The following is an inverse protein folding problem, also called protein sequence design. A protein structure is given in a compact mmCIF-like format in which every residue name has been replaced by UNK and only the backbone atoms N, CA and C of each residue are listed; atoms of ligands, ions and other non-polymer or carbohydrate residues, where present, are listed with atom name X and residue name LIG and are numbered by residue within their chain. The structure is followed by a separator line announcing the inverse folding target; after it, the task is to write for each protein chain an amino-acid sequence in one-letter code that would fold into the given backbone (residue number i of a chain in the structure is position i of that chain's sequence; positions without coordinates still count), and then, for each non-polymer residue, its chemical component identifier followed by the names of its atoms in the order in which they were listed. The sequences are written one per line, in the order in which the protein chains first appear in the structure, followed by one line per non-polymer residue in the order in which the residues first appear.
data_IF_594883453475
#
_entry.id   IF_594883453475
#
_cell.length_a   1.000
_cell.length_b   1.000
_cell.length_c   1.000
_cell.angle_alpha   90.00
_cell.angle_beta   90.00
_cell.angle_gamma   90.00
#
_symmetry.space_group_name_H-M   'P 1'
#
loop_
_entity.id
_entity.type
_entity.pdbx_description
1 polymer ?
#
# COMPACT_ATOMS: atom_id res chain seq x y z
N UNK A 1 15.83 -27.69 -25.46
CA UNK A 1 16.08 -26.69 -24.21
C UNK A 1 15.31 -27.54 -23.44
N UNK A 2 16.68 -27.90 -22.19
CA UNK A 2 16.01 -29.06 -21.00
C UNK A 2 15.47 -28.06 -19.97
N UNK A 3 14.28 -28.42 -19.97
CA UNK A 3 13.87 -28.02 -18.52
C UNK A 3 14.32 -28.85 -17.22
N UNK A 4 15.61 -27.73 -16.14
CA UNK A 4 15.75 -28.35 -15.19
C UNK A 4 14.50 -29.35 -14.12
N UNK A 5 14.54 -29.73 -13.40
CA UNK A 5 14.18 -29.76 -12.37
C UNK A 5 13.86 -28.77 -11.18
N UNK A 6 12.32 -28.55 -10.94
CA UNK A 6 12.70 -27.50 -9.44
C UNK A 6 13.41 -28.03 -8.42
N UNK A 7 14.33 -27.09 -8.06
CA UNK A 7 15.16 -27.64 -6.62
C UNK A 7 14.43 -26.85 -5.27
N UNK A 8 12.96 -26.60 -5.56
CA UNK A 8 12.28 -26.51 -4.64
C UNK A 8 11.21 -27.14 -4.35
N UNK A 9 10.77 -27.80 -2.82
CA UNK A 9 9.56 -28.73 -2.50
C UNK A 9 8.66 -27.84 -1.99
N UNK A 10 8.38 -26.40 -2.45
CA UNK A 10 7.09 -25.91 -2.11
C UNK A 10 6.71 -24.62 -2.97
N UNK A 11 6.02 -24.64 -3.20
CA UNK A 11 5.31 -23.76 -4.35
C UNK A 11 4.17 -22.57 -3.70
N UNK A 12 4.31 -21.59 -4.01
CA UNK A 12 2.89 -20.40 -3.90
C UNK A 12 2.11 -19.74 -4.67
N UNK A 13 0.99 -19.38 -4.86
CA UNK A 13 0.26 -18.94 -5.67
C UNK A 13 0.68 -17.57 -5.17
N UNK A 14 1.05 -16.16 -5.68
CA UNK A 14 0.69 -14.78 -5.63
C UNK A 14 -0.25 -14.25 -6.17
N UNK A 15 -1.49 -13.64 -5.60
CA UNK A 15 -2.13 -13.25 -5.98
C UNK A 15 -2.30 -11.61 -6.19
N UNK A 16 -1.76 -10.70 -5.63
CA UNK A 16 -1.44 -9.76 -5.25
C UNK A 16 -1.26 -8.86 -6.47
N UNK A 17 -1.76 -7.24 -6.49
CA UNK A 17 -0.98 -6.44 -7.69
C UNK A 17 0.35 -6.68 -8.29
N UNK A 18 0.38 -6.86 -9.22
CA UNK A 18 1.80 -7.26 -10.02
C UNK A 18 2.98 -6.36 -9.74
N UNK A 19 2.69 -5.08 -9.09
CA UNK A 19 3.77 -4.31 -8.75
C UNK A 19 4.36 -4.60 -7.29
N UNK A 20 3.62 -5.44 -6.74
CA UNK A 20 3.73 -5.98 -4.90
C UNK A 20 4.02 -7.09 -5.01
N UNK A 21 3.82 -8.11 -6.37
CA UNK A 21 4.03 -9.78 -6.46
C UNK A 21 5.27 -10.07 -6.47
N UNK A 22 6.23 -8.60 -7.56
CA UNK A 22 7.74 -8.97 -7.66
C UNK A 22 8.50 -9.12 -5.78
N UNK A 23 7.88 -7.94 -5.30
CA UNK A 23 9.33 -7.56 -4.29
C UNK A 23 8.55 -9.28 -3.29
N UNK A 24 7.34 -9.63 -3.23
CA UNK A 24 6.92 -11.13 -2.64
C UNK A 24 7.52 -12.09 -3.34
N UNK A 25 7.54 -11.70 -4.56
CA UNK A 25 8.30 -13.17 -5.38
C UNK A 25 10.09 -13.53 -4.79
N UNK A 26 10.46 -12.45 -5.02
CA UNK A 26 11.95 -12.29 -4.31
C UNK A 26 12.37 -13.17 -3.32
N UNK A 27 11.49 -12.60 -2.30
CA UNK A 27 11.50 -12.94 -0.73
C UNK A 27 11.03 -14.02 -0.37
N UNK A 28 9.84 -14.92 -1.61
CA UNK A 28 9.95 -16.19 -1.51
C UNK A 28 11.19 -17.11 -1.98
N UNK A 29 11.53 -16.73 -2.89
CA UNK A 29 12.71 -17.23 -3.52
C UNK A 29 13.81 -17.27 -2.70
N UNK A 30 14.14 -16.38 -1.97
CA UNK A 30 15.17 -16.27 -0.90
C UNK A 30 14.84 -17.67 0.44
N UNK A 31 13.66 -18.00 0.34
CA UNK A 31 13.87 -18.61 1.09
C UNK A 31 12.91 -20.60 0.46
N UNK A 32 13.62 -20.29 -0.52
CA UNK A 32 13.21 -21.65 -1.34
C UNK A 32 12.32 -22.09 -1.66
N UNK A 33 10.82 -21.00 -1.51
CA UNK A 33 9.92 -21.25 -2.18
C UNK A 33 9.53 -20.63 -3.38
N UNK A 34 8.73 -21.07 -4.58
CA UNK A 34 8.87 -21.43 -5.70
C UNK A 34 7.48 -20.46 -6.02
N UNK A 35 7.76 -18.87 -6.98
CA UNK A 35 6.23 -18.01 -6.84
C UNK A 35 6.00 -17.94 -8.28
N UNK A 36 4.53 -18.58 -8.17
CA UNK A 36 3.61 -18.37 -9.09
C UNK A 36 3.13 -17.01 -9.23
N UNK A 37 2.94 -15.98 -10.43
CA UNK A 37 3.14 -14.58 -9.94
C UNK A 37 1.19 -14.64 -11.07
N UNK A 38 0.13 -14.55 -10.29
CA UNK A 38 -0.51 -14.31 -11.00
C UNK A 38 -1.90 -13.16 -10.29
N UNK A 39 -1.41 -12.13 -10.45
CA UNK A 39 -2.73 -11.16 -9.94
C UNK A 39 -3.93 -11.33 -10.19
N UNK A 40 -4.65 -11.41 -9.75
CA UNK A 40 -5.80 -11.12 -9.44
C UNK A 40 -6.87 -10.13 -9.11
N UNK A 41 -5.61 -8.70 -8.81
CA UNK A 41 -6.21 -7.56 -8.86
C UNK A 41 -5.64 -6.53 -9.34
N UNK A 42 -6.04 -6.01 -10.45
CA UNK A 42 -5.81 -4.36 -11.05
C UNK A 42 -5.69 -3.45 -10.24
N UNK A 43 -4.91 -2.58 -10.29
CA UNK A 43 -5.01 -1.49 -9.91
C UNK A 43 -4.82 -0.19 -10.60
N UNK A 44 -6.40 0.02 -10.97
CA UNK A 44 -6.82 1.94 -11.62
C UNK A 44 -6.13 3.06 -10.49
N UNK A 45 -5.37 3.50 -10.93
CA UNK A 45 -5.02 5.15 -10.12
C UNK A 45 -6.33 6.00 -10.74
N UNK A 46 -6.61 6.65 -10.28
CA UNK A 46 -7.74 8.01 -10.55
C UNK A 46 -6.46 8.63 -11.57
N UNK A 47 -7.17 9.37 -12.59
CA UNK A 47 -7.05 10.97 -13.09
C UNK A 47 -7.38 12.07 -13.16
N UNK A 48 -7.41 12.44 -11.63
CA UNK A 48 -7.70 13.20 -11.07
C UNK A 48 -6.93 14.78 -10.66
N UNK A 49 -7.35 16.16 -9.97
CA UNK A 49 -6.58 17.33 -9.80
C UNK A 49 -5.83 16.70 -8.52
N UNK A 50 -4.25 17.47 -8.13
CA UNK A 50 -3.89 16.92 -6.73
C UNK A 50 -4.73 16.89 -5.99
N UNK A 51 -4.86 16.26 -4.78
CA UNK A 51 -4.80 16.27 -3.29
C UNK A 51 -4.49 17.63 -2.96
N UNK A 52 -5.71 18.67 -1.97
CA UNK A 52 -4.80 19.92 -1.49
C UNK A 52 -4.44 19.57 -0.55
N UNK A 53 -2.90 19.71 -0.13
CA UNK A 53 -2.03 19.63 0.77
C UNK A 53 -2.21 20.87 1.57
N UNK A 54 -2.87 21.88 1.41
CA UNK A 54 -2.73 23.23 1.90
C UNK A 54 -3.19 22.63 3.67
N UNK A 55 -2.68 23.01 4.58
CA UNK A 55 -3.35 23.04 5.64
C UNK A 55 -3.53 21.66 6.29
N UNK A 56 -2.71 20.65 5.00
CA UNK A 56 -2.63 19.24 5.82
C UNK A 56 -1.23 18.86 6.74
N UNK A 57 -1.16 19.08 7.97
CA UNK A 57 -0.05 18.48 8.63
C UNK A 57 0.55 17.00 8.58
N UNK A 58 0.47 15.80 8.30
CA UNK A 58 0.59 14.53 7.68
C UNK A 58 -0.36 14.20 6.98
N UNK A 59 0.43 13.12 5.88
CA UNK A 59 -0.61 12.14 5.21
C UNK A 59 -0.32 10.59 5.87
N UNK A 60 -1.81 10.18 5.68
CA UNK A 60 -1.67 8.25 5.75
C UNK A 60 -1.90 7.66 4.86
N UNK A 61 -0.73 6.70 4.65
CA UNK A 61 -0.98 6.10 3.28
C UNK A 61 -0.91 4.62 3.85
N UNK A 62 -2.12 3.77 4.17
CA UNK A 62 -2.66 2.79 4.44
C UNK A 62 -2.26 1.39 3.39
N UNK A 63 -1.21 1.80 2.65
CA UNK A 63 -1.02 0.77 1.43
C UNK A 63 -0.05 1.55 0.33
N UNK A 64 1.15 0.81 -0.15
CA UNK A 64 1.85 1.00 -0.77
C UNK A 64 1.30 1.50 -2.33
N UNK A 65 0.08 1.19 -2.98
CA UNK A 65 -0.51 1.33 -3.75
C UNK A 65 -1.31 3.48 -3.39
N UNK A 66 -1.53 3.41 -2.11
CA UNK A 66 -1.97 5.13 -1.77
C UNK A 66 -1.04 5.62 -1.82
N UNK A 67 0.15 5.40 -1.95
CA UNK A 67 1.55 5.90 -1.74
C UNK A 67 2.15 6.24 -3.55
N UNK A 68 1.53 5.73 -4.02
CA UNK A 68 1.94 5.59 -5.57
C UNK A 68 0.75 6.44 -6.40
N UNK A 69 -0.43 6.15 -5.76
CA UNK A 69 -1.63 7.31 -6.34
C UNK A 69 -1.33 8.90 -6.08
N UNK A 70 -0.64 8.85 -4.62
CA UNK A 70 -0.26 10.16 -4.34
C UNK A 70 0.73 10.86 -4.99
N UNK A 71 1.78 9.89 -5.30
CA UNK A 71 3.61 10.83 -5.71
C UNK A 71 2.51 11.06 -7.21
N UNK A 72 1.27 10.37 -8.20
CA UNK A 72 1.70 10.74 -9.64
C UNK A 72 0.79 12.10 -9.39
N UNK A 73 0.21 12.65 -8.43
CA UNK A 73 -0.70 13.05 -8.76
C UNK A 73 -0.21 14.56 -8.01
N UNK A 74 0.83 14.22 -6.93
CA UNK A 74 1.43 15.41 -6.27
C UNK A 74 2.84 15.33 -6.43
N UNK A 75 3.81 16.50 -6.32
CA UNK A 75 5.02 16.63 -6.57
C UNK A 75 5.97 16.62 -5.01
N UNK A 76 4.98 17.07 -3.74
CA UNK A 76 5.44 17.20 -2.24
C UNK A 76 5.95 15.72 -2.32
N UNK A 77 7.07 16.25 -1.55
CA UNK A 77 8.13 14.73 -0.68
C UNK A 77 8.21 14.99 0.58
N UNK A 78 7.71 16.57 0.93
CA UNK A 78 8.57 16.82 2.78
C UNK A 78 7.64 16.89 3.49
N UNK A 79 6.03 16.43 3.27
CA UNK A 79 5.50 16.62 3.75
C UNK A 79 5.35 15.06 5.04
N UNK A 80 5.32 15.05 6.32
CA UNK A 80 5.14 14.22 6.37
C UNK A 80 4.12 12.56 6.53
N UNK A 81 5.24 11.99 6.30
CA UNK A 81 4.09 10.55 5.79
C UNK A 81 4.44 9.35 6.57
N UNK A 82 2.90 8.99 7.43
CA UNK A 82 2.60 7.93 8.20
C UNK A 82 2.10 6.43 7.42
N UNK A 83 2.86 5.56 7.52
CA UNK A 83 2.24 4.09 6.88
C UNK A 83 2.02 2.92 7.76
N UNK A 84 1.35 2.21 7.00
CA UNK A 84 0.24 1.51 8.06
C UNK A 84 1.80 -0.07 8.60
N UNK A 85 2.49 0.40 7.90
CA UNK A 85 3.55 -0.97 7.62
C UNK A 85 4.77 -0.73 6.94
N UNK A 86 5.73 -1.34 7.30
CA UNK A 86 7.09 -1.27 6.36
C UNK A 86 7.01 -1.23 4.64
N UNK A 87 6.32 -2.18 4.29
CA UNK A 87 5.97 -2.15 2.83
C UNK A 87 5.45 -1.16 1.93
N UNK A 88 4.76 -0.17 2.94
CA UNK A 88 4.21 1.13 2.50
C UNK A 88 5.02 2.24 2.86
N UNK A 89 6.22 2.28 3.98
CA UNK A 89 7.14 2.90 4.14
C UNK A 89 7.91 2.54 2.64
N UNK A 90 8.40 1.35 2.59
CA UNK A 90 9.61 1.10 1.85
C UNK A 90 8.99 1.99 0.13
N UNK A 91 7.55 2.01 0.05
CA UNK A 91 7.44 2.46 -1.19
C UNK A 91 7.39 4.26 -1.24
N UNK A 92 7.13 5.02 -0.37
CA UNK A 92 7.07 6.11 0.16
C UNK A 92 8.56 6.24 0.12
N UNK A 93 9.80 5.62 0.80
CA UNK A 93 11.04 6.16 0.42
C UNK A 93 11.66 6.01 -1.24
N UNK A 94 10.87 4.93 -1.64
CA UNK A 94 11.38 4.67 -3.44
C UNK A 94 10.44 5.86 -4.12
N UNK A 95 9.44 6.60 -3.72
CA UNK A 95 8.80 7.75 -4.33
C UNK A 95 9.94 8.85 -3.84
N UNK A 96 10.66 9.09 -2.78
CA UNK A 96 11.32 9.98 -2.75
C UNK A 96 11.22 10.79 -1.37
N UNK A 97 10.00 9.95 -0.62
CA UNK A 97 9.13 10.82 0.45
C UNK A 97 10.22 11.15 1.66
N UNK A 98 10.45 12.23 2.00
CA UNK A 98 11.64 12.46 3.27
C UNK A 98 11.34 12.43 4.84
N UNK A 99 9.88 12.62 5.07
CA UNK A 99 9.47 12.27 6.63
C UNK A 99 8.74 11.16 6.82
N UNK A 100 9.22 9.83 6.71
CA UNK A 100 7.91 8.64 6.85
C UNK A 100 8.71 7.70 8.50
N UNK A 101 7.46 7.66 8.62
CA UNK A 101 7.11 6.99 9.69
C UNK A 101 6.27 5.52 9.66
N UNK A 102 6.73 4.68 10.54
CA UNK A 102 5.89 2.99 9.89
C UNK A 102 5.16 2.89 11.03
N UNK A 103 4.12 2.39 10.88
CA UNK A 103 3.38 1.78 12.57
C UNK A 103 3.79 0.33 12.71
N UNK A 104 4.52 -0.17 11.64
CA UNK A 104 4.65 -1.49 11.37
C UNK A 104 4.06 -2.63 11.52
N UNK A 105 2.25 -2.53 11.79
CA UNK A 105 1.04 -3.20 12.04
C UNK A 105 -0.07 -3.03 11.11
N UNK A 106 -0.93 -2.42 11.63
CA UNK A 106 -2.10 -2.28 11.16
C UNK A 106 -2.80 -0.77 11.37
N UNK A 107 -4.44 -0.60 10.97
CA UNK A 107 -4.64 0.62 10.77
C UNK A 107 -5.09 1.27 12.13
N UNK A 108 -5.09 0.79 13.50
CA UNK A 108 -4.91 0.89 15.38
C UNK A 108 -3.84 1.11 15.25
N UNK A 109 -2.99 0.10 15.16
CA UNK A 109 -1.25 0.85 14.83
C UNK A 109 -1.11 2.12 14.54
N UNK A 110 -1.20 2.41 13.19
CA UNK A 110 -1.45 3.62 12.40
C UNK A 110 -1.99 4.96 13.20
N UNK A 111 -3.64 4.38 13.89
CA UNK A 111 -4.07 5.47 14.34
C UNK A 111 -3.18 5.92 16.29
N UNK A 112 -2.70 4.81 16.50
CA UNK A 112 -2.12 5.40 17.95
C UNK A 112 -1.01 6.12 17.42
N UNK A 113 0.37 5.72 16.53
CA UNK A 113 1.19 6.55 16.09
C UNK A 113 1.23 7.80 15.78
N UNK A 114 -0.52 7.71 14.98
CA UNK A 114 -0.40 9.48 14.70
C UNK A 114 -0.84 10.29 15.60
N UNK A 115 -1.70 9.77 16.85
CA UNK A 115 -1.36 10.64 18.42
C UNK A 115 -0.56 10.58 19.44
N UNK A 116 0.57 9.59 18.83
CA UNK A 116 1.69 10.05 19.91
C UNK A 116 2.37 11.10 19.11
N UNK A 117 2.33 11.08 17.89
CA UNK A 117 3.75 11.96 16.92
C UNK A 117 3.21 13.72 17.05
N UNK A 118 1.36 13.60 16.71
CA UNK A 118 1.08 14.32 15.80
C UNK A 118 -0.20 15.38 17.06
N UNK A 119 -0.16 16.54 17.02
CA UNK A 119 -1.31 17.35 17.60
C UNK A 119 -2.37 18.05 16.44
N UNK A 120 -3.58 17.82 17.31
CA UNK A 120 -4.51 18.10 16.76
C UNK A 120 -4.93 19.03 15.62
N UNK A 121 -4.31 20.52 16.96
CA UNK A 121 -4.32 21.82 16.18
C UNK A 121 -3.29 21.94 15.37
N UNK A 122 -2.07 21.53 14.91
CA UNK A 122 -1.06 21.41 13.96
C UNK A 122 -1.59 21.50 12.35
N UNK A 123 -2.95 21.00 12.10
CA UNK A 123 -3.60 20.84 10.83
C UNK A 123 -3.97 19.98 10.77
N UNK A 124 -4.72 19.48 9.42
CA UNK A 124 -5.79 18.33 9.08
C UNK A 124 -4.84 17.07 8.78
N UNK A 125 -5.16 15.53 9.44
CA UNK A 125 -4.89 14.57 8.62
C UNK A 125 -5.53 14.67 7.05
N UNK A 126 -4.85 13.60 6.21
CA UNK A 126 -5.15 13.39 4.45
C UNK A 126 -4.74 11.56 4.85
N UNK A 127 -5.79 10.97 5.07
CA UNK A 127 -5.57 9.60 4.25
C UNK A 127 -5.42 9.39 3.38
N UNK A 128 -4.68 8.79 2.32
CA UNK A 128 -4.91 8.52 1.06
C UNK A 128 -5.05 6.57 0.80
N UNK A 129 -6.56 6.59 0.61
CA UNK A 129 -6.77 5.42 0.31
C UNK A 129 -7.44 4.73 -1.04
N UNK A 130 -7.60 3.67 -1.00
CA UNK A 130 -8.35 3.15 -2.24
C UNK A 130 -10.07 3.10 -2.08
N UNK A 131 -10.63 2.67 -3.29
CA UNK A 131 -12.42 2.71 -3.02
C UNK A 131 -12.70 1.88 -1.70
N UNK A 132 -12.21 0.40 -1.63
CA UNK A 132 -12.34 0.26 -0.44
C UNK A 132 -11.56 -0.04 0.47
N UNK A 133 -11.85 0.46 2.02
CA UNK A 133 -10.70 0.43 3.01
C UNK A 133 -10.86 -0.23 4.21
N UNK A 134 -10.10 -1.22 4.38
CA UNK A 134 -10.00 -1.87 5.86
C UNK A 134 -10.45 -1.23 7.44
N UNK A 135 -10.98 -1.27 8.18
CA UNK A 135 -11.19 -0.85 9.37
C UNK A 135 -11.53 0.89 9.27
N UNK A 136 -11.69 1.75 10.54
CA UNK A 136 -12.22 3.04 10.47
C UNK A 136 -11.27 4.12 10.88
N UNK A 137 -10.25 4.40 10.07
CA UNK A 137 -8.82 5.29 10.57
C UNK A 137 -9.48 6.39 10.68
N UNK A 138 -10.37 6.60 10.51
CA UNK A 138 -11.00 8.10 10.01
C UNK A 138 -11.91 8.13 11.57
N UNK A 139 -12.75 7.15 11.88
CA UNK A 139 -13.42 7.17 13.24
C UNK A 139 -12.12 7.24 14.12
N UNK A 140 -11.13 6.50 14.48
CA UNK A 140 -10.39 6.50 16.00
C UNK A 140 -9.40 8.08 15.84
N UNK A 141 -9.18 8.73 14.44
CA UNK A 141 -8.24 9.83 14.69
C UNK A 141 -9.69 11.01 15.05
N UNK A 142 -10.88 11.15 14.41
CA UNK A 142 -12.15 11.67 15.07
C UNK A 142 -11.85 11.63 16.72
N UNK A 143 -12.39 10.38 17.25
CA UNK A 143 -12.20 10.29 18.95
C UNK A 143 -11.23 10.81 19.26
N UNK A 144 -9.87 10.84 18.77
CA UNK A 144 -8.99 11.65 19.39
C UNK A 144 -8.84 13.27 18.80
N UNK A 145 -9.61 13.77 18.29
CA UNK A 145 -9.92 15.50 18.19
C UNK A 145 -9.28 15.75 16.59
N UNK A 146 -8.69 14.82 15.76
CA UNK A 146 -8.36 15.42 14.76
C UNK A 146 -9.04 15.70 13.37
N UNK A 147 -8.92 16.49 12.66
CA UNK A 147 -9.58 16.65 11.34
C UNK A 147 -8.90 15.76 10.35
N UNK A 148 -9.23 14.38 10.03
CA UNK A 148 -9.65 13.86 9.18
C UNK A 148 -10.02 13.49 7.94
N UNK A 149 -9.48 13.87 6.87
CA UNK A 149 -10.14 14.05 5.47
C UNK A 149 -9.48 12.46 4.64
N UNK A 150 -10.22 11.80 4.27
CA UNK A 150 -10.28 10.52 3.00
C UNK A 150 -10.19 11.36 1.81
N UNK A 151 -9.40 11.19 1.30
CA UNK A 151 -9.24 10.71 -0.26
C UNK A 151 -8.74 9.23 -1.39
N UNK A 152 -10.41 9.19 -1.99
CA UNK A 152 -9.58 7.70 -2.83
C UNK A 152 -9.04 8.20 -3.70
N UNK A 153 -7.77 7.77 -4.01
CA UNK A 153 -6.80 7.90 -5.35
C UNK A 153 -6.79 6.47 -6.01
N UNK A 154 -7.23 5.54 -5.92
CA UNK A 154 -7.01 4.65 -6.74
C UNK A 154 -7.74 3.54 -6.24
N UNK A 155 -8.17 2.28 -6.90
CA UNK A 155 -9.48 1.28 -7.41
C UNK A 155 -8.55 0.19 -7.39
N UNK A 156 -8.76 -0.66 -6.70
CA UNK A 156 -8.24 -2.08 -6.90
C UNK A 156 -9.60 -2.75 -7.47
N UNK A 157 -9.61 -3.46 -8.91
CA UNK A 157 -10.47 -4.11 -9.81
C UNK A 157 -10.12 -5.93 -9.84
N UNK A 158 -11.26 -6.62 -9.36
CA UNK A 158 -11.08 -7.66 -9.32
C UNK A 158 -10.83 -8.13 -11.11
N UNK A 159 -9.45 -9.42 -11.21
CA UNK A 159 -9.63 -9.81 -12.63
C UNK A 159 -10.30 -11.28 -12.28
N UNK A 160 -11.34 -11.77 -13.40
CA UNK A 160 -11.64 -13.26 -13.86
C UNK A 160 -11.40 -14.01 -13.69
N UNK A 161 -10.61 -14.69 -12.96
CA UNK A 161 -10.47 -16.22 -13.04
C UNK A 161 -8.64 -15.80 -13.08
N UNK A 162 -7.56 -17.73 -12.81
CA UNK A 162 -6.60 -17.90 -13.29
C UNK A 162 -6.31 -17.96 -14.57
N UNK A 163 -5.12 -17.22 -15.10
CA UNK A 163 -4.46 -17.55 -16.62
C UNK A 163 -4.50 -19.31 -16.62
N UNK A 164 -5.02 -19.77 -17.76
CA UNK A 164 -4.77 -21.38 -18.27
C UNK A 164 -2.74 -21.99 -18.07
N UNK A 165 -2.29 -20.81 -18.36
CA UNK A 165 -0.42 -21.25 -17.47
C UNK A 165 -0.52 -21.07 -15.83
N UNK A 166 -1.25 -20.57 -15.59
CA UNK A 166 -1.61 -21.34 -14.06
C UNK A 166 -1.93 -21.84 -13.47
N UNK A 167 -3.37 -22.32 -14.09
CA UNK A 167 -4.21 -23.50 -13.79
C UNK A 167 -3.28 -24.78 -14.30
N UNK A 168 -2.85 -25.06 -14.99
CA UNK A 168 -2.12 -26.06 -15.74
C UNK A 168 -0.69 -25.83 -14.30
N UNK A 169 0.06 -25.18 -14.07
CA UNK A 169 1.40 -25.24 -12.61
C UNK A 169 0.64 -26.13 -11.43
N UNK A 170 -1.07 -25.21 -11.08
CA UNK A 170 -1.64 -26.04 -10.18
C UNK A 170 -1.91 -27.43 -10.01
N UNK A 171 -2.07 -28.39 -11.24
CA UNK A 171 -2.44 -29.77 -11.58
C UNK A 171 -1.16 -30.69 -10.92
#
# INVERSE_FOLDING_TARGET
MNMMPSRHGRRALVTRPRAEAVALAEALDRRGIEAIVEPLLDILYRDEPAPDLAGVQAVLCTSANGVRALARRSGERDIALFAVGEATAARARAEGFSHIESAGGDVDDLARLACERLAPQDGRLLHVAGSDVAGDLAGLLRDAGFATERVVLYEARPIAGLSPPTVAALR
#
